data_IF_918773459030
#
_entry.id   IF_918773459030
#
_cell.length_a   1.000
_cell.length_b   1.000
_cell.length_c   1.000
_cell.angle_alpha   90.00
_cell.angle_beta   90.00
_cell.angle_gamma   90.00
#
_symmetry.space_group_name_H-M   'P 1'
#
loop_
_entity.id
_entity.type
_entity.pdbx_description
1 polymer ?
#
# COMPACT_ATOMS: atom_id res chain seq x y z
N UNK A 1 13.77 1.81 -22.48
CA UNK A 1 12.37 2.84 -22.73
C UNK A 1 11.66 1.79 -21.47
N UNK A 2 11.47 2.58 -20.26
CA UNK A 2 11.29 1.99 -19.21
C UNK A 2 9.19 1.41 -19.16
N UNK A 3 9.08 0.67 -19.05
CA UNK A 3 7.44 0.12 -19.11
C UNK A 3 6.89 1.21 -17.96
N UNK A 4 5.67 1.27 -18.23
CA UNK A 4 4.81 2.33 -17.86
C UNK A 4 4.42 1.38 -16.11
N UNK A 5 3.45 2.32 -15.19
CA UNK A 5 3.37 2.01 -14.85
C UNK A 5 2.52 0.82 -14.34
N UNK A 6 3.01 -0.50 -13.39
CA UNK A 6 2.00 -1.54 -13.39
C UNK A 6 0.84 -1.58 -12.66
N UNK A 7 -0.01 -2.53 -12.73
CA UNK A 7 -1.95 -1.97 -12.41
C UNK A 7 -1.92 -2.06 -10.79
N UNK A 8 -0.90 -2.41 -10.06
CA UNK A 8 -0.67 -2.51 -8.80
C UNK A 8 0.11 -0.91 -8.32
N UNK A 9 1.17 -0.45 -9.10
CA UNK A 9 1.37 0.70 -8.88
C UNK A 9 0.61 2.20 -9.15
N UNK A 10 -0.11 1.39 -10.33
CA UNK A 10 -1.03 2.79 -10.51
C UNK A 10 -2.24 2.89 -9.63
N UNK A 11 -2.80 1.80 -8.98
CA UNK A 11 -3.63 1.43 -7.90
C UNK A 11 -2.92 2.45 -6.53
N UNK A 12 -1.89 1.98 -6.38
CA UNK A 12 -1.21 2.71 -5.28
C UNK A 12 -1.63 4.21 -4.99
N UNK A 13 -0.75 4.43 -6.32
CA UNK A 13 -1.08 6.21 -6.48
C UNK A 13 -2.05 6.35 -6.53
N UNK A 14 -3.13 6.06 -7.36
CA UNK A 14 -4.42 6.79 -7.11
C UNK A 14 -5.33 6.74 -5.87
N UNK A 15 -5.08 5.41 -5.24
CA UNK A 15 -5.54 5.06 -3.71
C UNK A 15 -4.57 6.56 -2.67
N UNK A 16 -3.94 6.52 -3.01
CA UNK A 16 -2.76 7.31 -2.30
C UNK A 16 -3.57 8.95 -2.49
N UNK A 17 -3.61 9.41 -3.62
CA UNK A 17 -3.77 10.67 -3.78
C UNK A 17 -5.25 11.25 -3.06
N UNK A 18 -6.39 9.97 -2.52
CA UNK A 18 -7.19 9.72 -1.88
C UNK A 18 -7.12 10.12 -0.39
N UNK A 19 -5.84 9.76 0.13
CA UNK A 19 -6.21 9.56 1.48
C UNK A 19 -4.98 10.11 2.09
N UNK A 20 -5.02 10.95 3.58
CA UNK A 20 -3.79 11.05 3.72
C UNK A 20 -2.49 10.62 3.71
N UNK A 21 -2.65 8.78 4.10
CA UNK A 21 -1.53 7.46 3.88
C UNK A 21 -2.92 6.69 3.54
N UNK A 22 -1.93 5.54 2.57
CA UNK A 22 -2.14 4.33 2.51
C UNK A 22 -0.90 3.61 2.85
N UNK A 23 -1.81 2.22 3.61
CA UNK A 23 -1.45 1.56 4.19
C UNK A 23 -1.40 0.35 3.69
N UNK A 24 -0.10 -0.64 3.78
CA UNK A 24 -0.30 -1.52 3.53
C UNK A 24 -0.90 -2.46 3.41
N UNK A 25 -1.80 -2.76 4.73
CA UNK A 25 -3.12 -3.42 5.08
C UNK A 25 -4.54 -3.02 4.46
N UNK A 26 -4.33 -1.75 3.65
CA UNK A 26 -5.54 -1.64 2.93
C UNK A 26 -5.01 -1.93 1.63
N UNK A 27 -4.54 -2.11 1.20
CA UNK A 27 -3.95 -2.61 -0.03
C UNK A 27 -3.91 -3.87 -0.20
N UNK A 28 -3.30 -4.41 0.35
CA UNK A 28 -3.88 -6.07 0.63
C UNK A 28 -5.44 -6.80 0.79
N UNK A 29 -5.78 -5.65 1.54
CA UNK A 29 -7.99 -6.16 1.49
C UNK A 29 -8.12 -5.10 0.06
N UNK A 30 -8.04 -4.12 -0.22
CA UNK A 30 -8.28 -3.35 -1.48
C UNK A 30 -7.95 -4.13 -3.01
N UNK A 31 -7.03 -4.53 -2.86
CA UNK A 31 -6.25 -4.82 -4.27
C UNK A 31 -5.65 -6.38 -4.37
N UNK A 32 -5.98 -7.01 -3.12
CA UNK A 32 -5.26 -8.60 -3.16
C UNK A 32 -7.03 -9.22 -2.68
N UNK A 33 -7.57 -8.43 -2.49
CA UNK A 33 -8.92 -9.13 -1.82
C UNK A 33 -8.62 -9.92 -0.12
N UNK A 34 -7.86 -9.75 0.42
CA UNK A 34 -7.31 -10.67 1.53
C UNK A 34 -8.28 -9.88 2.72
N UNK A 35 -8.51 -11.20 3.30
CA UNK A 35 -9.07 -10.93 4.32
C UNK A 35 -8.53 -10.73 5.64
N UNK A 36 -8.44 -9.82 6.52
CA UNK A 36 -7.78 -10.01 7.72
C UNK A 36 -8.45 -10.24 9.11
N UNK A 37 -8.10 -11.04 9.89
CA UNK A 37 -8.55 -11.30 10.81
C UNK A 37 -9.80 -10.63 11.84
N UNK A 38 -9.76 -8.92 11.61
CA UNK A 38 -10.59 -8.26 12.47
C UNK A 38 -10.72 -7.54 11.11
N UNK A 39 -11.74 -6.76 11.08
CA UNK A 39 -12.19 -5.82 9.88
C UNK A 39 -11.18 -4.63 10.40
N UNK A 40 -11.07 -3.88 9.26
CA UNK A 40 -10.54 -2.61 9.08
C UNK A 40 -10.78 -1.04 9.65
N UNK A 41 -10.45 -0.80 11.16
CA UNK A 41 -11.39 0.19 11.74
C UNK A 41 -10.63 1.89 11.34
N UNK A 42 -11.53 2.71 10.93
CA UNK A 42 -11.40 4.19 10.47
C UNK A 42 -11.49 4.82 11.27
N UNK A 43 -10.84 5.71 12.28
CA UNK A 43 -11.12 7.43 13.14
C UNK A 43 -10.50 8.53 12.24
N UNK A 44 -11.56 9.32 11.87
CA UNK A 44 -11.13 10.46 11.08
C UNK A 44 -10.96 10.36 9.88
N UNK A 45 -11.51 8.88 9.14
CA UNK A 45 -10.97 8.61 7.46
C UNK A 45 -9.35 8.04 7.61
N UNK A 46 -9.04 7.94 8.63
CA UNK A 46 -7.42 7.27 9.04
C UNK A 46 -7.58 5.81 9.02
N UNK A 47 -6.88 5.28 8.98
CA UNK A 47 -6.55 3.30 9.26
C UNK A 47 -6.33 3.44 11.23
N UNK A 48 -7.53 3.14 12.47
CA UNK A 48 -6.70 3.41 13.59
C UNK A 48 -6.06 2.85 14.26
N UNK A 49 -5.47 1.59 13.54
CA UNK A 49 -4.26 0.69 14.24
C UNK A 49 -3.81 0.00 13.04
N UNK A 50 -2.93 0.42 11.94
CA UNK A 50 -2.74 0.06 10.78
C UNK A 50 -1.54 -1.40 11.05
N UNK A 51 -1.01 -1.36 11.90
CA UNK A 51 -0.07 -2.23 12.40
C UNK A 51 -0.61 -3.71 13.17
N UNK A 52 -2.12 -3.61 14.00
CA UNK A 52 -2.75 -4.64 14.19
C UNK A 52 -3.06 -5.74 13.43
N UNK A 53 -3.66 -5.44 12.06
CA UNK A 53 -3.73 -6.51 11.12
C UNK A 53 -3.40 -7.66 10.79
N UNK A 54 -4.05 -8.35 11.43
CA UNK A 54 -3.08 -9.78 11.43
C UNK A 54 -3.95 -10.78 9.94
N UNK A 55 -3.01 -10.87 9.08
CA UNK A 55 -3.31 -11.35 7.80
C UNK A 55 -3.10 -13.23 8.24
N UNK A 56 -4.00 -14.31 7.74
CA UNK A 56 -3.81 -15.57 8.45
C UNK A 56 -2.77 -16.26 7.15
N UNK A 57 -1.49 -16.46 7.25
CA UNK A 57 -0.56 -16.50 6.15
C UNK A 57 -0.77 -18.68 6.29
N UNK A 58 -1.24 -19.05 6.90
CA UNK A 58 -1.91 -20.48 6.43
C UNK A 58 -2.97 -20.44 5.31
N UNK A 59 -4.01 -19.64 5.35
CA UNK A 59 -5.12 -19.61 4.48
C UNK A 59 -4.97 -18.67 3.17
N UNK A 60 -4.25 -18.04 3.59
CA UNK A 60 -3.34 -17.54 2.03
C UNK A 60 -2.84 -18.08 1.18
N UNK A 61 -2.02 -18.96 1.78
CA UNK A 61 -0.97 -19.94 1.60
C UNK A 61 0.27 -19.26 1.68
N UNK A 62 1.47 -20.01 2.22
CA UNK A 62 2.54 -19.27 2.90
C UNK A 62 3.35 -18.29 1.69
N UNK A 63 3.53 -19.03 0.58
CA UNK A 63 4.15 -19.11 -1.06
C UNK A 63 3.68 -17.95 -1.44
N UNK A 64 2.31 -17.97 -1.48
CA UNK A 64 1.38 -17.09 -1.54
C UNK A 64 1.64 -15.36 -1.14
N UNK A 65 1.71 -15.43 0.06
CA UNK A 65 1.53 -14.12 1.28
C UNK A 65 3.25 -14.14 0.72
N UNK A 66 4.43 -14.72 1.14
CA UNK A 66 5.50 -13.69 0.74
C UNK A 66 5.76 -13.85 -0.75
N UNK A 67 5.42 -14.14 -1.80
CA UNK A 67 5.04 -13.39 -3.30
C UNK A 67 4.64 -12.05 -3.25
N UNK A 68 3.20 -12.05 -2.63
CA UNK A 68 2.74 -10.64 -2.48
C UNK A 68 3.14 -9.63 -2.01
N UNK A 69 3.76 -10.02 -0.63
CA UNK A 69 4.25 -8.91 0.08
C UNK A 69 6.01 -8.51 -0.44
N UNK A 70 6.52 -9.23 -1.20
CA UNK A 70 7.69 -8.97 -2.08
C UNK A 70 7.22 -8.00 -2.61
N UNK A 71 6.18 -8.39 -3.37
CA UNK A 71 5.19 -7.98 -5.08
C UNK A 71 5.32 -6.08 -4.55
N UNK A 72 5.00 -6.46 -3.30
CA UNK A 72 4.06 -4.93 -2.82
C UNK A 72 5.04 -4.20 -2.15
N UNK A 73 6.04 -4.51 -1.62
CA UNK A 73 7.39 -4.10 -1.29
C UNK A 73 7.97 -3.59 -2.33
N UNK A 74 8.36 -4.09 -3.12
CA UNK A 74 9.00 -3.47 -4.57
C UNK A 74 8.05 -2.65 -5.55
N UNK A 75 7.31 -2.28 -5.30
CA UNK A 75 5.85 -1.70 -5.73
C UNK A 75 6.08 -0.22 -5.48
N UNK A 76 6.09 -0.50 -4.17
CA UNK A 76 6.22 0.97 -3.38
C UNK A 76 7.74 1.73 -3.09
N UNK A 77 9.05 1.20 -2.63
CA UNK A 77 9.72 1.29 -3.52
C UNK A 77 10.28 1.87 -4.81
N UNK A 78 9.69 1.17 -5.81
CA UNK A 78 9.49 2.00 -7.30
C UNK A 78 9.28 3.00 -7.84
N UNK A 79 7.85 3.01 -6.74
CA UNK A 79 7.37 4.81 -7.03
C UNK A 79 8.32 5.60 -5.95
N UNK A 80 8.75 5.08 -4.70
CA UNK A 80 9.20 6.27 -4.00
C UNK A 80 10.70 6.54 -4.70
N UNK A 81 11.23 5.46 -4.99
CA UNK A 81 12.44 6.04 -6.16
C UNK A 81 11.98 6.94 -7.51
N UNK A 82 10.92 6.62 -7.78
CA UNK A 82 10.24 7.37 -8.93
C UNK A 82 9.84 8.91 -7.93
N UNK A 83 10.07 9.17 -6.85
CA UNK A 83 9.53 10.19 -6.19
C UNK A 83 8.19 10.61 -6.24
N UNK A 84 7.32 9.76 -6.84
CA UNK A 84 5.70 9.52 -6.71
C UNK A 84 4.70 9.36 -5.24
N UNK A 85 5.54 8.72 -4.82
CA UNK A 85 5.12 8.66 -3.74
C UNK A 85 6.27 8.63 -2.31
N UNK A 86 6.06 8.71 -0.77
CA UNK A 86 6.97 8.45 0.20
C UNK A 86 6.73 7.39 0.99
N UNK A 87 7.73 6.70 0.97
CA UNK A 87 7.44 5.05 1.92
C UNK A 87 7.38 5.61 3.22
N UNK A 88 6.57 5.27 3.78
CA UNK A 88 6.60 5.84 5.95
C UNK A 88 6.67 4.12 6.25
N UNK A 89 7.60 4.01 7.19
CA UNK A 89 7.75 2.88 7.59
C UNK A 89 7.41 2.78 9.84
N UNK A 90 6.97 2.80 10.61
CA UNK A 90 6.35 2.99 12.00
C UNK A 90 7.41 1.89 12.94
N UNK A 91 8.45 2.29 13.62
CA UNK A 91 9.38 1.50 14.07
C UNK A 91 8.68 0.91 14.94
N UNK A 92 7.87 1.39 15.92
CA UNK A 92 7.74 0.51 16.63
C UNK A 92 5.66 -0.14 16.63
N UNK A 93 5.69 0.35 15.85
CA UNK A 93 4.19 0.12 15.28
C UNK A 93 3.94 -1.09 14.35
N UNK A 94 4.85 -1.27 14.09
CA UNK A 94 5.10 -2.38 12.88
C UNK A 94 4.31 -2.56 11.52
N UNK A 95 4.44 -0.91 10.89
CA UNK A 95 3.13 -0.79 9.95
C UNK A 95 3.99 -0.10 8.48
N UNK A 96 3.87 -0.36 7.31
CA UNK A 96 4.24 0.20 6.45
C UNK A 96 2.87 1.24 5.56
N UNK A 97 3.44 2.20 4.99
CA UNK A 97 2.32 2.67 4.26
C UNK A 97 2.98 4.10 3.51
N UNK A 98 2.59 4.10 2.42
CA UNK A 98 2.77 5.24 1.39
C UNK A 98 1.53 6.57 2.06
N UNK A 99 2.75 7.72 0.98
CA UNK A 99 2.12 9.21 1.33
C UNK A 99 2.52 9.69 -0.53
N UNK A 100 1.04 10.05 -0.92
CA UNK A 100 1.66 10.68 -2.53
C UNK A 100 2.38 12.12 -1.91
N UNK A 101 2.97 12.37 -3.06
CA UNK A 101 3.46 13.28 -3.26
C UNK A 101 3.16 14.27 -4.27
N UNK A 102 4.02 15.61 -4.27
CA UNK A 102 3.47 17.02 -4.71
C UNK A 102 3.77 16.20 -6.37
N UNK A 103 4.77 15.64 -7.01
CA UNK A 103 5.17 15.17 -8.12
C UNK A 103 4.19 13.57 -8.50
N UNK A 104 3.53 12.90 -7.74
CA UNK A 104 2.59 12.15 -7.47
C UNK A 104 1.77 12.60 -7.92
N UNK A 105 0.96 13.28 -7.23
CA UNK A 105 -0.25 14.13 -7.88
C UNK A 105 -0.26 15.02 -9.07
N UNK A 106 0.69 15.86 -9.44
CA UNK A 106 1.20 16.17 -10.74
C UNK A 106 1.14 15.04 -12.11
N UNK A 107 1.74 14.19 -11.67
CA UNK A 107 1.92 13.13 -12.59
C UNK A 107 0.14 12.23 -12.69
N UNK A 108 -0.52 12.22 -12.23
CA UNK A 108 -2.17 11.57 -11.54
C UNK A 108 -2.77 12.44 -12.58
N UNK A 109 -2.41 14.23 -13.29
CA UNK A 109 -3.47 15.16 -13.02
C UNK A 109 -2.94 15.49 -14.89
N UNK A 110 -2.17 15.21 -14.81
CA UNK A 110 -1.36 15.07 -17.10
C UNK A 110 -1.83 13.57 -17.32
N UNK A 111 -1.89 12.22 -16.87
CA UNK A 111 -2.26 11.36 -17.65
C UNK A 111 -3.73 10.86 -16.94
#
# INVERSE_FOLDING_TARGET
MGRGLSELQRFILERSAKAPRLYYSEILVEYFGWKPGWPLKYEDGVLASPGSHRFSRTKIGEKEYSRVMATLSRSCTRLDNRGLVTVIVAEYSHWTGVVITDQGRAFLSVN
#
